data_IF_024240416053
#
_entry.id   IF_024240416053
#
_cell.length_a   1.000
_cell.length_b   1.000
_cell.length_c   1.000
_cell.angle_alpha   90.00
_cell.angle_beta   90.00
_cell.angle_gamma   90.00
#
_symmetry.space_group_name_H-M   'P 1'
#
loop_
_entity.id
_entity.type
_entity.pdbx_description
1 polymer ?
#
# COMPACT_ATOMS: atom_id res chain seq x y z
N UNK A 1 -11.97 12.12 16.00
CA UNK A 1 -12.38 13.99 16.06
C UNK A 1 -11.75 14.46 17.38
N UNK A 2 -12.24 14.11 18.49
CA UNK A 2 -11.58 14.26 19.64
C UNK A 2 -9.50 14.57 19.45
N UNK A 3 -8.84 14.19 19.47
CA UNK A 3 -7.73 13.76 19.11
C UNK A 3 -7.07 14.85 18.41
N UNK A 4 -7.83 15.18 17.25
CA UNK A 4 -7.17 16.06 16.08
C UNK A 4 -7.96 17.43 16.70
N UNK A 5 -8.88 17.55 17.31
CA UNK A 5 -9.52 18.83 17.92
C UNK A 5 -8.76 19.27 18.72
N UNK A 6 -8.05 18.44 20.02
CA UNK A 6 -7.19 18.94 21.16
C UNK A 6 -5.69 19.34 21.02
N UNK A 7 -4.99 19.18 19.71
CA UNK A 7 -3.95 19.35 18.94
C UNK A 7 -3.82 20.52 17.79
N UNK A 8 -2.97 21.70 18.19
CA UNK A 8 -3.10 22.70 17.57
C UNK A 8 -1.92 22.08 16.08
N UNK A 9 -1.08 20.73 16.35
CA UNK A 9 -0.54 20.41 14.85
C UNK A 9 -0.88 19.48 14.43
N UNK A 10 -0.43 19.27 13.03
CA UNK A 10 -1.58 18.17 12.48
C UNK A 10 -1.04 17.01 13.03
N UNK A 11 -2.01 16.26 13.07
CA UNK A 11 -1.85 14.41 13.38
C UNK A 11 -1.94 13.76 11.80
N UNK A 12 -0.59 12.92 12.04
CA UNK A 12 -0.75 11.75 11.16
C UNK A 12 -1.46 10.11 11.83
N UNK A 13 -2.09 9.72 11.04
CA UNK A 13 -2.58 8.48 11.42
C UNK A 13 -1.75 7.26 10.66
N UNK A 14 -1.62 6.42 11.24
CA UNK A 14 -0.55 5.01 10.59
C UNK A 14 -0.84 3.61 10.80
N UNK A 15 -1.52 3.43 9.59
CA UNK A 15 -2.18 2.10 8.84
C UNK A 15 -1.14 1.25 9.28
N UNK A 16 -1.27 0.48 10.52
CA UNK A 16 -0.74 -0.93 10.72
C UNK A 16 -1.60 -1.83 11.73
N UNK A 17 -2.58 -1.71 12.61
CA UNK A 17 -3.08 -2.52 13.51
C UNK A 17 -4.31 -3.49 12.69
N UNK A 18 -4.34 -4.67 12.27
CA UNK A 18 -5.38 -5.70 11.93
C UNK A 18 -6.67 -5.70 12.45
N UNK A 19 -7.38 -5.31 12.18
CA UNK A 19 -9.38 -4.64 12.85
C UNK A 19 -9.05 -3.41 13.55
N UNK A 20 -8.14 -2.73 13.18
CA UNK A 20 -8.34 -1.26 13.71
C UNK A 20 -8.22 -0.53 12.41
N UNK A 21 -9.00 -0.48 11.24
CA UNK A 21 -8.66 0.33 10.16
C UNK A 21 -9.70 0.95 9.85
N UNK A 22 -9.72 2.59 9.57
CA UNK A 22 -10.65 3.65 8.61
C UNK A 22 -10.34 3.58 7.66
N UNK A 23 -11.52 4.14 6.98
CA UNK A 23 -11.76 4.44 5.08
C UNK A 23 -10.50 6.00 5.32
N UNK A 24 -9.82 6.53 4.35
CA UNK A 24 -9.28 7.69 4.62
C UNK A 24 -10.81 8.98 4.26
N UNK A 25 -11.24 8.42 3.88
CA UNK A 25 -12.74 9.42 4.08
C UNK A 25 -13.37 9.54 5.81
N UNK A 26 -13.45 8.69 6.68
CA UNK A 26 -13.55 9.11 7.91
C UNK A 26 -11.81 9.89 8.63
N UNK A 27 -11.19 9.48 8.09
CA UNK A 27 -9.87 9.79 8.67
C UNK A 27 -9.89 11.43 8.10
N UNK A 28 -10.15 11.87 7.27
CA UNK A 28 -10.23 12.97 6.89
C UNK A 28 -11.42 13.80 7.13
N UNK A 29 -12.67 13.25 7.76
CA UNK A 29 -13.87 13.85 8.51
C UNK A 29 -13.60 13.78 9.44
N UNK A 30 -11.98 12.82 10.91
CA UNK A 30 -11.70 13.00 11.49
C UNK A 30 -10.96 13.97 12.07
N UNK A 31 -10.62 14.78 11.16
CA UNK A 31 -9.12 15.94 10.86
C UNK A 31 -7.90 15.59 10.85
N UNK A 32 -7.62 13.99 10.46
CA UNK A 32 -6.16 13.80 9.82
C UNK A 32 -5.69 14.35 8.95
N UNK A 33 -4.47 14.63 8.68
CA UNK A 33 -4.02 15.42 7.81
C UNK A 33 -2.89 14.63 7.14
N UNK A 34 -2.46 13.68 7.59
CA UNK A 34 -0.99 12.73 7.42
C UNK A 34 -1.89 11.19 6.87
N UNK A 35 -1.52 10.30 5.92
CA UNK A 35 -1.60 9.16 6.77
C UNK A 35 -0.73 8.53 6.19
N UNK A 36 -0.08 7.95 7.57
CA UNK A 36 1.37 6.85 6.68
C UNK A 36 0.97 5.65 6.41
N UNK A 37 1.80 4.69 5.43
CA UNK A 37 1.07 3.26 5.28
C UNK A 37 2.00 2.20 6.32
N UNK A 38 3.14 2.63 7.12
CA UNK A 38 4.16 1.62 7.76
C UNK A 38 4.83 1.26 6.97
N UNK A 39 5.03 -0.51 7.17
CA UNK A 39 5.68 -1.64 6.72
C UNK A 39 4.82 -2.35 5.84
N UNK A 40 3.22 -1.96 5.52
CA UNK A 40 2.24 -2.69 5.44
C UNK A 40 2.70 -2.82 4.06
N UNK A 41 2.48 -2.22 3.35
CA UNK A 41 2.97 -2.29 1.65
C UNK A 41 4.03 -3.51 1.23
N UNK A 42 5.24 -2.87 2.13
CA UNK A 42 6.04 -4.56 2.21
C UNK A 42 5.63 -5.58 1.97
N UNK A 43 4.87 -5.71 3.32
CA UNK A 43 4.47 -6.83 4.00
C UNK A 43 3.15 -7.07 3.04
N UNK A 44 2.23 -6.63 2.45
CA UNK A 44 1.60 -6.60 1.16
C UNK A 44 2.45 -7.70 -0.03
N UNK A 45 3.58 -7.21 -0.57
CA UNK A 45 4.05 -7.92 -1.77
C UNK A 45 4.60 -8.89 -1.40
N UNK A 46 5.61 -8.53 -0.02
CA UNK A 46 5.92 -10.15 0.74
C UNK A 46 4.59 -11.16 0.50
N UNK A 47 3.80 -10.69 1.38
CA UNK A 47 2.52 -11.88 1.39
C UNK A 47 1.81 -12.73 -0.03
N UNK A 48 2.48 -11.64 -1.27
CA UNK A 48 1.85 -12.36 -2.62
C UNK A 48 3.34 -13.03 -2.67
N UNK A 49 4.15 -13.04 -2.75
CA UNK A 49 5.41 -13.64 -3.04
C UNK A 49 5.09 -15.08 -2.38
N UNK A 50 5.35 -14.78 -1.08
CA UNK A 50 4.70 -16.12 -0.59
C UNK A 50 3.85 -16.89 -0.91
N UNK A 51 2.63 -16.13 -1.20
CA UNK A 51 1.53 -17.12 -1.58
C UNK A 51 2.10 -17.62 -3.02
N UNK A 52 2.79 -17.11 -4.23
CA UNK A 52 3.45 -17.69 -5.12
C UNK A 52 4.47 -18.49 -4.89
N UNK A 53 5.13 -18.30 -4.13
CA UNK A 53 6.57 -19.29 -3.75
C UNK A 53 5.62 -20.64 -3.33
N UNK A 54 4.72 -20.47 -2.46
CA UNK A 54 4.00 -21.73 -1.83
C UNK A 54 3.50 -22.56 -3.27
N UNK A 55 2.96 -21.99 -3.84
CA UNK A 55 2.34 -22.13 -4.89
C UNK A 55 2.96 -23.56 -5.81
N UNK A 56 4.22 -22.65 -6.42
CA UNK A 56 5.75 -23.34 -6.97
C UNK A 56 6.02 -25.03 -6.23
N UNK A 57 5.68 -24.35 -4.97
CA UNK A 57 7.01 -25.33 -4.03
C UNK A 57 5.82 -26.37 -3.66
N UNK A 58 4.70 -26.14 -2.99
CA UNK A 58 3.89 -27.46 -2.73
C UNK A 58 2.49 -28.04 -3.87
N UNK A 59 2.73 -27.07 -4.85
CA UNK A 59 1.16 -27.59 -5.90
C UNK A 59 1.92 -27.88 -7.18
N UNK A 60 3.50 -27.01 -7.65
CA UNK A 60 4.15 -27.10 -8.42
C UNK A 60 3.48 -26.55 -9.54
N UNK A 61 2.61 -25.60 -9.51
CA UNK A 61 1.73 -24.82 -10.78
C UNK A 61 2.34 -23.20 -10.33
N UNK A 62 1.84 -22.55 -11.18
CA UNK A 62 2.27 -21.19 -11.77
C UNK A 62 1.31 -20.50 -12.21
N UNK A 63 -0.21 -20.68 -11.81
CA UNK A 63 -1.27 -19.81 -11.85
C UNK A 63 -1.21 -18.54 -11.29
N UNK A 64 -0.23 -18.04 -10.14
CA UNK A 64 -0.26 -16.59 -10.13
C UNK A 64 0.41 -15.64 -11.05
N UNK A 65 0.85 -15.94 -11.92
CA UNK A 65 1.29 -15.49 -13.46
C UNK A 65 0.36 -14.70 -14.23
N UNK A 66 -0.67 -15.37 -13.75
CA UNK A 66 -2.16 -14.90 -14.48
C UNK A 66 -2.68 -13.95 -13.59
N UNK A 67 -2.32 -13.46 -12.78
CA UNK A 67 -2.66 -12.05 -12.04
C UNK A 67 -1.40 -11.11 -11.82
N UNK A 68 -0.08 -11.42 -11.98
CA UNK A 68 0.51 -10.12 -12.17
C UNK A 68 0.42 -9.07 -12.84
N UNK A 69 1.07 -7.91 -12.71
CA UNK A 69 0.96 -6.95 -13.48
C UNK A 69 1.81 -7.15 -14.76
N UNK A 70 1.51 -6.71 -16.21
CA UNK A 70 2.01 -6.94 -17.34
C UNK A 70 3.67 -5.76 -17.25
N UNK A 71 4.51 -6.69 -18.14
CA UNK A 71 5.47 -5.97 -17.92
C UNK A 71 5.66 -4.69 -18.78
N UNK A 72 4.78 -4.25 -19.40
CA UNK A 72 4.92 -3.49 -19.99
C UNK A 72 4.07 -2.13 -19.34
N UNK A 73 2.52 -2.67 -18.61
CA UNK A 73 2.06 -1.60 -17.88
C UNK A 73 2.89 -1.13 -16.61
N UNK A 74 3.64 -2.30 -16.02
CA UNK A 74 4.73 -1.86 -14.94
C UNK A 74 5.76 -1.11 -15.39
N UNK A 75 6.20 -1.68 -16.67
CA UNK A 75 7.75 -0.25 -17.40
C UNK A 75 6.63 1.33 -17.78
N UNK A 76 5.31 1.48 -18.15
CA UNK A 76 4.66 2.45 -18.23
C UNK A 76 4.85 3.71 -17.06
N UNK A 77 4.20 2.44 -15.88
CA UNK A 77 4.00 3.11 -14.85
C UNK A 77 5.43 4.03 -13.65
N UNK A 78 6.54 2.79 -14.13
CA UNK A 78 7.60 3.46 -13.85
C UNK A 78 8.22 4.61 -14.42
N UNK A 79 8.22 4.42 -15.34
CA UNK A 79 8.65 5.59 -16.56
C UNK A 79 7.90 7.58 -16.27
N UNK A 80 6.25 6.82 -15.82
CA UNK A 80 5.62 8.22 -15.44
C UNK A 80 5.99 8.25 -14.21
N UNK A 81 6.31 7.85 -13.31
CA UNK A 81 6.32 8.23 -11.65
C UNK A 81 8.07 9.18 -12.25
N UNK A 82 9.27 8.69 -13.06
CA UNK A 82 9.85 9.17 -12.90
C UNK A 82 10.43 10.84 -13.72
N UNK A 83 8.86 11.03 -14.73
CA UNK A 83 8.77 12.07 -15.23
C UNK A 83 8.22 13.15 -14.03
N UNK A 84 7.35 12.60 -13.61
CA UNK A 84 7.09 13.07 -12.45
C UNK A 84 7.84 13.56 -11.03
N UNK A 85 8.73 13.32 -10.99
CA UNK A 85 9.74 13.38 -9.83
C UNK A 85 10.96 14.46 -11.00
N UNK A 86 10.19 15.00 -12.11
CA UNK A 86 11.96 15.94 -12.53
C UNK A 86 13.16 14.54 -13.10
N UNK A 87 13.11 13.67 -13.08
CA UNK A 87 14.39 13.22 -13.57
C UNK A 87 13.67 12.51 -15.03
N UNK A 88 14.25 14.00 -15.97
CA UNK A 88 13.57 13.43 -17.52
C UNK A 88 14.86 13.98 -18.39
#
# INVERSE_FOLDING_TARGET
>A
RTVCRALKKPVNFMVGIRGKSFTVRELAAAGVKRISLSTTLYRAAMTGLMAAAREVKDTGTFGYIDTLIRGDELAGYLKEQARARGEG
#
